data_IF_662659402443
#
_entry.id   IF_662659402443
#
_cell.length_a   1.000
_cell.length_b   1.000
_cell.length_c   1.000
_cell.angle_alpha   90.00
_cell.angle_beta   90.00
_cell.angle_gamma   90.00
#
_symmetry.space_group_name_H-M   'P 1'
#
loop_
_entity.id
_entity.type
_entity.pdbx_description
1 polymer ?
#
# COMPACT_ATOMS: atom_id res chain seq x y z
N UNK A 1 -24.77 26.38 -8.28
CA UNK A 1 -23.51 25.41 -8.49
C UNK A 1 -22.46 25.24 -9.01
N UNK A 2 -21.27 25.58 -9.63
CA UNK A 2 -20.41 25.46 -10.63
C UNK A 2 -20.27 23.44 -10.99
N UNK A 3 -20.48 23.26 -12.08
CA UNK A 3 -19.95 21.63 -12.67
C UNK A 3 -18.97 21.42 -12.41
N UNK A 4 -18.29 20.97 -11.23
CA UNK A 4 -16.69 20.25 -11.34
C UNK A 4 -16.71 19.56 -12.38
N UNK A 5 -15.37 20.20 -12.98
CA UNK A 5 -14.97 19.37 -14.76
C UNK A 5 -14.03 18.38 -14.27
N UNK A 6 -14.25 17.77 -14.19
CA UNK A 6 -12.63 16.61 -13.86
C UNK A 6 -12.12 15.80 -14.78
N UNK A 7 -12.15 15.65 -16.28
CA UNK A 7 -11.67 15.83 -17.56
C UNK A 7 -10.34 16.97 -17.65
N UNK A 8 -10.35 17.56 -16.63
CA UNK A 8 -9.27 18.75 -17.06
C UNK A 8 -7.75 17.75 -16.92
N UNK A 9 -6.70 18.20 -17.70
CA UNK A 9 -5.03 17.27 -17.41
C UNK A 9 -4.91 17.39 -16.30
N UNK A 10 -5.22 18.36 -14.77
CA UNK A 10 -4.47 18.68 -14.25
C UNK A 10 -5.14 16.97 -13.07
N UNK A 11 -6.17 16.54 -13.54
CA UNK A 11 -6.69 15.12 -13.05
C UNK A 11 -6.30 13.84 -13.65
N UNK A 12 -5.29 14.14 -14.52
CA UNK A 12 -4.54 12.61 -15.23
C UNK A 12 -3.93 11.93 -14.31
N UNK A 13 -3.27 12.02 -13.37
CA UNK A 13 -2.36 11.49 -12.44
C UNK A 13 -3.53 10.95 -11.85
N UNK A 14 -4.53 11.43 -11.45
CA UNK A 14 -5.76 11.04 -10.38
C UNK A 14 -6.37 9.80 -11.41
N UNK A 15 -6.84 9.96 -12.58
CA UNK A 15 -7.30 8.91 -13.62
C UNK A 15 -6.60 7.52 -13.87
N UNK A 16 -5.32 8.18 -13.56
CA UNK A 16 -4.05 6.94 -13.82
C UNK A 16 -4.28 5.91 -12.22
N UNK A 17 -3.93 6.40 -11.37
CA UNK A 17 -4.28 5.90 -10.26
C UNK A 17 -5.22 5.10 -10.28
N UNK A 18 -6.21 5.25 -10.44
CA UNK A 18 -7.91 4.96 -10.52
C UNK A 18 -7.99 3.79 -11.64
N UNK A 19 -7.66 3.75 -12.71
CA UNK A 19 -7.17 3.44 -13.77
C UNK A 19 -5.85 1.79 -13.20
N UNK A 20 -4.91 2.13 -12.32
CA UNK A 20 -4.46 0.96 -11.73
C UNK A 20 -4.77 0.35 -10.73
N UNK A 21 -5.91 0.74 -9.83
CA UNK A 21 -6.66 0.35 -8.77
C UNK A 21 -7.32 -0.77 -9.55
N UNK A 22 -7.84 -0.24 -10.53
CA UNK A 22 -9.44 -1.30 -11.11
C UNK A 22 -8.37 -2.35 -12.01
N UNK A 23 -7.15 -2.26 -12.36
CA UNK A 23 -6.26 -3.35 -13.08
C UNK A 23 -5.81 -4.10 -12.01
N UNK A 24 -5.56 -3.75 -10.60
CA UNK A 24 -5.34 -4.37 -9.76
C UNK A 24 -6.25 -5.26 -9.33
N UNK A 25 -7.47 -4.88 -9.07
CA UNK A 25 -8.67 -5.82 -8.62
C UNK A 25 -8.53 -7.02 -9.42
N UNK A 26 -7.86 -6.76 -10.38
CA UNK A 26 -8.44 -8.23 -11.79
C UNK A 26 -7.66 -9.35 -11.19
N UNK A 27 -6.43 -8.96 -10.64
CA UNK A 27 -5.48 -10.06 -10.58
C UNK A 27 -5.74 -10.92 -9.64
N UNK A 28 -5.41 -12.23 -9.29
CA UNK A 28 -5.48 -13.05 -8.23
C UNK A 28 -4.61 -12.33 -6.80
N UNK A 29 -5.37 -12.61 -5.68
CA UNK A 29 -4.82 -12.35 -4.11
C UNK A 29 -3.22 -12.43 -4.12
N UNK A 30 -3.11 -13.51 -4.54
CA UNK A 30 -1.58 -14.28 -4.41
C UNK A 30 -0.37 -13.13 -5.02
N UNK A 31 -1.06 -12.84 -6.29
CA UNK A 31 -0.34 -12.01 -7.12
C UNK A 31 -0.06 -10.41 -6.90
N UNK A 32 -1.38 -10.37 -6.14
CA UNK A 32 -1.37 -8.78 -5.40
C UNK A 32 -0.63 -9.20 -4.07
N UNK A 33 -0.66 -9.68 -3.08
CA UNK A 33 0.01 -10.25 -1.99
C UNK A 33 2.11 -9.73 -2.55
N UNK A 34 2.25 -10.76 -3.43
CA UNK A 34 3.38 -10.67 -4.39
C UNK A 34 3.88 -9.55 -4.73
N UNK A 35 2.97 -8.83 -5.72
CA UNK A 35 3.73 -7.47 -6.14
C UNK A 35 3.51 -6.18 -4.96
N UNK A 36 2.68 -6.68 -4.38
CA UNK A 36 2.56 -5.46 -2.54
C UNK A 36 3.83 -6.01 -2.13
N UNK A 37 3.79 -6.41 -2.36
CA UNK A 37 5.23 -7.13 -0.99
C UNK A 37 6.67 -6.34 -1.85
N UNK A 38 6.60 -6.44 -2.95
CA UNK A 38 7.87 -5.98 -4.01
C UNK A 38 7.77 -4.71 -3.90
N UNK A 39 7.13 -3.92 -3.89
CA UNK A 39 6.69 -2.74 -3.84
C UNK A 39 6.99 -2.21 -2.87
N UNK A 40 6.57 -2.76 -1.15
CA UNK A 40 6.66 -2.36 0.03
C UNK A 40 8.26 -2.50 -0.07
N UNK A 41 9.35 -3.19 -0.30
CA UNK A 41 10.87 -3.37 -0.37
C UNK A 41 11.58 -2.25 -0.87
N UNK A 42 10.80 -2.04 -2.52
CA UNK A 42 11.36 -0.87 -3.13
C UNK A 42 11.14 0.70 -2.72
N UNK A 43 9.90 0.58 -1.45
CA UNK A 43 9.50 1.69 -0.96
C UNK A 43 10.61 1.83 0.55
N UNK A 44 11.19 0.76 0.89
CA UNK A 44 11.85 0.84 2.54
C UNK A 44 12.96 1.72 2.27
N UNK A 45 14.19 1.79 0.84
CA UNK A 45 14.97 2.23 0.78
C UNK A 45 14.54 3.63 0.46
N UNK A 46 13.49 3.76 -0.54
CA UNK A 46 13.17 5.04 -0.62
C UNK A 46 12.91 5.88 0.01
N UNK A 47 11.91 5.60 0.55
CA UNK A 47 11.07 6.60 1.89
C UNK A 47 12.05 6.73 3.38
N UNK A 48 13.16 7.20 3.31
CA UNK A 48 14.26 7.51 4.27
C UNK A 48 13.21 8.24 6.06
N UNK A 49 12.55 9.06 5.41
CA UNK A 49 11.54 9.93 6.75
C UNK A 49 10.66 8.83 6.92
N UNK A 50 10.20 8.09 6.35
CA UNK A 50 8.98 6.83 6.63
C UNK A 50 9.70 6.15 7.33
N UNK A 51 10.84 5.57 6.93
CA UNK A 51 11.34 4.36 7.51
C UNK A 51 11.59 4.83 9.18
N UNK A 52 12.25 6.01 9.04
CA UNK A 52 13.04 6.70 10.74
C UNK A 52 11.49 6.86 11.52
N UNK A 53 10.17 7.45 11.15
CA UNK A 53 8.94 7.28 11.68
C UNK A 53 8.75 6.02 12.30
N UNK A 54 8.79 5.10 11.10
CA UNK A 54 8.46 3.85 11.42
C UNK A 54 9.43 2.76 12.36
N UNK A 55 10.60 3.05 12.39
CA UNK A 55 11.32 2.79 13.54
C UNK A 55 10.91 3.17 14.74
N UNK A 56 10.90 4.76 15.01
CA UNK A 56 10.42 5.27 16.48
C UNK A 56 9.18 4.97 16.80
N UNK A 57 7.88 4.28 15.93
CA UNK A 57 7.18 4.24 16.61
C UNK A 57 7.03 2.52 17.00
N UNK A 58 7.76 1.84 16.18
CA UNK A 58 7.64 -0.23 16.36
C UNK A 58 8.90 0.42 17.59
N UNK A 59 9.91 0.84 17.84
CA UNK A 59 10.67 0.45 19.22
C UNK A 59 9.72 1.13 20.11
N UNK A 60 8.37 2.33 19.79
CA UNK A 60 8.26 2.41 21.38
C UNK A 60 7.14 1.89 21.62
N UNK A 61 6.72 1.27 20.75
CA UNK A 61 5.49 0.13 21.08
C UNK A 61 6.01 -1.36 21.39
N UNK A 62 7.15 -1.52 21.14
CA UNK A 62 7.84 -3.05 21.31
C UNK A 62 8.93 -2.58 22.21
N UNK A 63 9.17 -1.98 23.82
CA UNK A 63 10.28 -1.52 24.22
C UNK A 63 11.55 -2.58 24.61
N UNK A 64 10.93 -3.82 24.84
CA UNK A 64 11.78 -5.18 25.47
C UNK A 64 13.00 -5.78 23.81
N UNK A 65 12.26 -5.59 22.91
CA UNK A 65 12.93 -5.84 21.15
C UNK A 65 13.92 -5.19 21.07
N UNK A 66 15.18 -5.83 20.31
CA UNK A 66 16.24 -5.61 19.84
C UNK A 66 16.37 -4.63 18.94
N UNK A 67 17.12 -3.66 18.44
CA UNK A 67 16.81 -2.92 17.44
C UNK A 67 16.95 -3.50 15.96
N UNK A 68 17.71 -4.98 15.92
CA UNK A 68 17.59 -5.90 14.81
C UNK A 68 15.92 -6.02 14.54
N UNK A 69 15.71 -6.48 15.38
CA UNK A 69 14.08 -6.66 15.63
C UNK A 69 13.06 -5.96 14.77
N UNK A 70 13.41 -4.49 15.69
CA UNK A 70 12.78 -3.31 15.66
C UNK A 70 12.74 -3.37 13.90
N UNK A 71 14.31 -3.51 13.27
CA UNK A 71 14.58 -3.23 12.35
C UNK A 71 13.39 -4.28 10.63
N UNK A 72 13.31 -5.44 11.51
CA UNK A 72 12.99 -6.63 10.77
C UNK A 72 11.20 -6.54 10.57
N UNK A 73 10.94 -5.39 12.08
CA UNK A 73 9.58 -5.14 12.08
C UNK A 73 9.10 -4.18 10.70
N UNK A 74 10.15 -3.20 11.09
CA UNK A 74 9.87 -2.02 10.16
C UNK A 74 10.28 -2.49 8.31
N UNK A 75 10.73 -3.53 8.03
CA UNK A 75 10.99 -3.93 7.13
C UNK A 75 9.48 -4.83 6.74
N UNK A 76 8.70 -5.75 7.27
CA UNK A 76 7.67 -6.36 7.00
C UNK A 76 6.62 -5.13 7.26
N UNK A 77 6.71 -4.22 8.01
CA UNK A 77 5.84 -3.06 7.77
C UNK A 77 5.72 -2.59 6.27
N UNK A 78 6.70 -2.28 5.73
CA UNK A 78 6.74 -1.75 4.64
C UNK A 78 6.31 -2.67 3.51
N UNK A 79 6.49 -3.63 3.43
CA UNK A 79 5.66 -4.91 2.88
C UNK A 79 4.55 -4.82 2.82
N UNK A 80 3.88 -4.86 4.63
CA UNK A 80 2.11 -4.80 4.50
C UNK A 80 1.54 -3.28 3.47
N UNK A 81 2.73 -2.00 3.69
CA UNK A 81 2.36 -0.90 3.30
C UNK A 81 1.66 -1.66 1.73
N UNK A 82 3.16 -1.70 1.10
CA UNK A 82 2.40 -2.21 -0.05
C UNK A 82 1.64 -2.85 -0.88
N UNK A 83 1.11 -3.83 -0.10
CA UNK A 83 -0.06 -5.04 -0.44
C UNK A 83 -1.16 -4.22 -0.20
N UNK A 84 -1.07 -3.22 1.04
CA UNK A 84 -2.14 -2.38 1.57
C UNK A 84 -2.76 -1.70 0.40
N UNK A 85 -2.00 -1.10 -0.72
CA UNK A 85 -2.12 -0.34 -1.99
C UNK A 85 -3.64 -1.31 -2.88
N UNK A 86 -3.10 -2.80 -2.97
CA UNK A 86 -4.34 -3.85 -3.42
C UNK A 86 -5.46 -3.98 -2.67
N UNK A 87 -5.25 -3.98 -0.95
CA UNK A 87 -6.41 -4.30 -0.48
C UNK A 87 -7.11 -3.08 -0.05
N UNK A 88 -6.86 -1.33 -0.60
CA UNK A 88 -7.12 -0.28 -0.98
C UNK A 88 -7.93 -0.38 -2.34
N UNK A 89 -7.66 -1.02 -3.13
CA UNK A 89 -8.14 -1.28 -4.51
C UNK A 89 -9.20 -2.46 -4.74
N UNK A 90 -9.28 -3.09 -3.90
CA UNK A 90 -10.30 -4.15 -3.65
C UNK A 90 -11.21 -3.60 -2.98
N UNK A 91 -11.21 -2.94 -1.96
CA UNK A 91 -12.22 -2.11 -1.01
C UNK A 91 -12.90 -1.44 -1.69
N UNK A 92 -12.21 -0.96 -2.96
CA UNK A 92 -13.34 0.35 -3.63
C UNK A 92 -13.58 -0.32 -5.29
N UNK A 93 -13.28 -1.30 -5.36
CA UNK A 93 -13.41 -1.77 -7.02
C UNK A 93 -13.87 -3.64 -6.97
N UNK A 94 -13.26 -3.95 -6.16
CA UNK A 94 -13.77 -5.29 -5.86
C UNK A 94 -15.10 -5.66 -6.13
N UNK A 95 -14.95 -7.08 -6.43
CA UNK A 95 -16.27 -7.92 -6.55
C UNK A 95 -16.76 -8.50 -5.38
N UNK A 96 -17.77 -8.30 -4.61
CA UNK A 96 -18.14 -8.74 -3.14
C UNK A 96 -17.67 -10.59 -3.19
N UNK A 97 -17.87 -11.42 -4.42
CA UNK A 97 -18.00 -12.71 -4.02
C UNK A 97 -16.54 -13.26 -4.25
N UNK A 98 -15.67 -12.31 -4.95
CA UNK A 98 -14.03 -12.60 -4.52
C UNK A 98 -13.70 -12.36 -3.62
N UNK A 99 -13.98 -10.67 -2.37
CA UNK A 99 -13.36 -10.48 -1.44
C UNK A 99 -13.93 -11.34 -0.64
N UNK A 100 -14.90 -12.27 -0.50
CA UNK A 100 -16.10 -13.10 0.71
C UNK A 100 -14.67 -14.41 1.08
N UNK A 101 -13.95 -14.38 -0.73
CA UNK A 101 -13.32 -16.37 -0.82
C UNK A 101 -11.71 -15.28 -0.39
N UNK A 102 -11.10 -14.34 0.31
CA UNK A 102 -9.96 -13.54 0.75
C UNK A 102 -9.63 -14.24 1.98
#
# INVERSE_FOLDING_TARGET
MKKQNFYQPKFIPTWLLIGFMKLGTKLPFSAQVFLGTGIGRLLYPLLSRFRKIAFINIARCFPDKSSIEVESLVRQNFEAIGISLFETANAYFGKSEKIQKL
#
